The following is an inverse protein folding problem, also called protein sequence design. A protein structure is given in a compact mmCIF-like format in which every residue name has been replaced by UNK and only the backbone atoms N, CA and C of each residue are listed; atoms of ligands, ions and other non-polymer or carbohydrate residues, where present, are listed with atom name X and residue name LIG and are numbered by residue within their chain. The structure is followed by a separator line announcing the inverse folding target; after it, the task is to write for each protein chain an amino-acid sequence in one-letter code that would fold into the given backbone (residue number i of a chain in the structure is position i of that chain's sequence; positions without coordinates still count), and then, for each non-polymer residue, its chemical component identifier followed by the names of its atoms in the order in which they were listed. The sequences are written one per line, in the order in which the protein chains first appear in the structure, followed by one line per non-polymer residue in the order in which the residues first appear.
data_IF_478079180138
#
_entry.id   IF_478079180138
#
_cell.length_a   1.000
_cell.length_b   1.000
_cell.length_c   1.000
_cell.angle_alpha   90.00
_cell.angle_beta   90.00
_cell.angle_gamma   90.00
#
_symmetry.space_group_name_H-M   'P 1'
#
loop_
_entity.id
_entity.type
_entity.pdbx_description
1 polymer ?
#
# COMPACT_ATOMS: atom_id res chain seq x y z
N UNK A 1 13.77 8.55 11.04
CA UNK A 1 12.79 9.26 12.31
C UNK A 1 12.78 7.77 13.13
N UNK A 2 12.99 7.34 14.19
CA UNK A 2 12.62 6.31 15.01
C UNK A 2 11.29 5.83 15.05
N UNK A 3 10.16 5.70 14.42
CA UNK A 3 9.09 5.07 14.38
C UNK A 3 9.20 4.00 15.41
N UNK A 4 8.56 4.67 16.60
CA UNK A 4 8.61 3.31 17.86
C UNK A 4 7.33 2.67 17.48
N UNK A 5 7.41 1.66 18.44
CA UNK A 5 6.08 0.17 18.16
C UNK A 5 4.68 0.74 18.42
N UNK A 6 4.50 1.46 18.88
CA UNK A 6 3.11 2.21 19.31
C UNK A 6 2.65 2.80 17.85
N UNK A 7 3.49 3.69 17.06
CA UNK A 7 3.14 4.93 16.13
C UNK A 7 3.17 3.65 15.11
N UNK A 8 3.86 2.50 14.89
CA UNK A 8 3.60 1.39 13.81
C UNK A 8 2.64 1.05 13.62
N UNK A 9 2.16 0.56 14.88
CA UNK A 9 0.85 -0.16 15.42
C UNK A 9 -0.60 0.76 15.12
N UNK A 10 -0.60 2.22 15.27
CA UNK A 10 -1.09 3.17 14.64
C UNK A 10 -1.24 3.32 13.17
N UNK A 11 -0.43 3.66 12.87
CA UNK A 11 -0.15 3.41 11.08
C UNK A 11 -0.78 2.58 10.50
N UNK A 12 -0.51 1.02 10.80
CA UNK A 12 -1.33 -0.06 10.61
C UNK A 12 -2.95 -0.24 11.03
N UNK A 13 -3.53 0.43 11.97
CA UNK A 13 -4.59 0.13 12.28
C UNK A 13 -5.22 1.55 11.51
N UNK A 14 -4.61 2.63 11.10
CA UNK A 14 -5.32 3.72 10.14
C UNK A 14 -5.53 3.28 8.51
N UNK A 15 -4.41 2.24 8.61
CA UNK A 15 -4.32 1.70 7.25
C UNK A 15 -5.96 0.72 7.42
N UNK A 16 -5.76 -0.12 8.02
CA UNK A 16 -7.27 -1.12 8.52
C UNK A 16 -8.41 -0.32 7.92
N UNK A 17 -8.52 0.46 8.79
CA UNK A 17 -9.63 1.57 8.78
C UNK A 17 -10.39 2.24 7.97
N UNK A 18 -8.49 2.85 7.04
CA UNK A 18 -9.15 3.36 6.28
C UNK A 18 -9.37 2.56 4.87
N UNK A 19 -9.16 1.11 5.06
CA UNK A 19 -9.52 0.18 3.93
C UNK A 19 -10.89 -0.47 3.71
N UNK A 20 -10.80 -0.53 5.05
CA UNK A 20 -12.79 -0.71 5.41
C UNK A 20 -13.60 0.12 4.86
N UNK A 21 -13.19 1.61 5.01
CA UNK A 21 -14.45 2.76 4.85
C UNK A 21 -14.43 3.27 3.24
N UNK A 22 -12.99 2.60 2.75
CA UNK A 22 -13.50 2.88 1.26
C UNK A 22 -14.43 1.14 0.71
N UNK A 23 -14.31 0.03 1.33
CA UNK A 23 -15.03 -1.10 0.94
C UNK A 23 -16.15 -0.47 0.91
N UNK A 24 -16.70 0.02 1.83
CA UNK A 24 -18.32 0.40 2.51
C UNK A 24 -18.56 1.32 1.66
N UNK A 25 -17.92 2.32 0.95
CA UNK A 25 -18.29 3.52 -0.14
C UNK A 25 -18.28 2.96 -1.58
N UNK A 26 -17.52 1.91 -1.59
CA UNK A 26 -17.85 1.22 -2.78
C UNK A 26 -19.03 0.67 -3.01
N UNK A 27 -19.46 -0.27 -1.47
CA UNK A 27 -20.57 -1.21 -2.02
C UNK A 27 -22.03 -0.16 -2.05
N UNK A 28 -21.33 1.02 -1.09
CA UNK A 28 -22.92 1.82 -1.15
C UNK A 28 -22.82 2.55 -2.05
N UNK A 29 -22.16 3.00 -3.27
CA UNK A 29 -21.91 3.53 -4.74
C UNK A 29 -22.69 2.71 -5.62
N UNK A 30 -22.17 0.96 -5.10
CA UNK A 30 -22.64 0.29 -6.58
C UNK A 30 -24.19 -0.11 -5.83
N UNK A 31 -24.94 0.03 -4.67
CA UNK A 31 -25.99 -0.24 -4.63
C UNK A 31 -26.59 1.32 -5.24
N UNK A 32 -26.97 2.33 -4.56
CA UNK A 32 -27.23 3.43 -5.43
C UNK A 32 -27.13 3.31 -6.92
N UNK A 33 -26.11 2.62 -7.93
CA UNK A 33 -26.15 2.70 -9.06
C UNK A 33 -26.98 1.54 -9.59
N UNK A 34 -27.43 0.56 -9.21
CA UNK A 34 -28.50 -0.46 -9.45
C UNK A 34 -30.02 -0.12 -8.72
N UNK A 35 -29.79 0.83 -7.76
CA UNK A 35 -31.32 1.56 -7.79
C UNK A 35 -31.18 2.45 -8.87
N UNK A 36 -30.68 2.73 -9.31
CA UNK A 36 -30.83 3.78 -10.06
C UNK A 36 -30.97 3.80 -11.72
N UNK A 37 -30.56 2.12 -12.11
CA UNK A 37 -30.77 1.58 -13.21
C UNK A 37 -31.75 1.12 -13.15
N UNK A 38 -32.61 0.55 -12.17
CA UNK A 38 -33.61 -0.25 -11.83
C UNK A 38 -34.93 0.59 -11.86
N UNK A 39 -34.51 1.93 -11.49
CA UNK A 39 -35.88 2.58 -11.43
C UNK A 39 -35.83 3.92 -13.33
N UNK A 40 -35.15 4.18 -13.54
CA UNK A 40 -34.47 4.33 -15.32
C UNK A 40 -35.57 3.70 -15.94
N UNK A 41 -35.18 2.34 -16.35
CA UNK A 41 -35.78 1.59 -16.85
C UNK A 41 -37.42 1.42 -17.33
N UNK A 42 -37.88 1.50 -16.23
CA UNK A 42 -39.22 1.41 -15.61
C UNK A 42 -40.03 2.63 -16.16
N UNK A 43 -39.22 4.06 -16.00
CA UNK A 43 -39.70 5.38 -16.06
C UNK A 43 -39.83 6.05 -17.90
N UNK A 44 -38.79 5.36 -18.75
CA UNK A 44 -38.56 5.49 -20.24
C UNK A 44 -39.77 4.97 -20.72
N UNK A 45 -40.11 3.37 -20.37
CA UNK A 45 -41.24 2.70 -21.00
C UNK A 45 -42.42 3.66 -21.07
N UNK A 46 -42.68 3.85 -19.51
CA UNK A 46 -43.86 5.15 -19.62
C UNK A 46 -43.50 6.52 -20.15
N UNK A 47 -42.50 7.14 -20.82
CA UNK A 47 -42.65 8.39 -20.92
C UNK A 47 -42.62 8.81 -22.93
N UNK A 48 -42.49 7.39 -23.34
CA UNK A 48 -41.87 7.46 -24.57
C UNK A 48 -43.57 7.12 -25.83
N UNK A 49 -44.39 6.46 -24.70
CA UNK A 49 -46.06 6.16 -25.87
C UNK A 49 -46.85 7.62 -25.70
N UNK A 50 -46.64 7.76 -27.02
CA UNK A 50 -47.46 8.99 -27.57
C UNK A 50 -49.29 8.63 -27.56
N UNK A 51 -50.08 9.14 -26.69
CA UNK A 51 -51.29 8.88 -26.65
C UNK A 51 -52.14 9.96 -27.42
N UNK A 52 -52.28 9.33 -28.91
CA UNK A 52 -52.98 10.39 -30.05
C UNK A 52 -54.20 10.52 -29.22
N UNK A 53 -55.10 9.98 -28.43
CA UNK A 53 -56.25 10.93 -27.89
C UNK A 53 -55.95 11.22 -26.03
N UNK A 54 -55.23 11.80 -26.20
CA UNK A 54 -55.22 12.39 -24.62
C UNK A 54 -55.70 13.63 -24.56
N UNK A 55 -56.56 13.71 -23.34
CA UNK A 55 -57.22 14.73 -22.82
C UNK A 55 -55.44 16.13 -22.76
N UNK A 56 -56.16 17.42 -22.98
CA UNK A 56 -55.42 18.30 -22.00
C UNK A 56 -55.17 18.60 -20.64
N UNK A 57 -55.68 17.97 -20.11
CA UNK A 57 -55.46 18.17 -18.59
C UNK A 57 -54.36 16.78 -18.37
N UNK A 58 -54.68 15.73 -19.04
CA UNK A 58 -53.96 14.37 -18.65
C UNK A 58 -52.82 14.49 -19.39
N UNK A 59 -52.42 15.30 -20.54
CA UNK A 59 -51.15 15.70 -20.98
C UNK A 59 -49.98 16.66 -20.18
N UNK A 60 -51.07 17.77 -19.24
CA UNK A 60 -50.33 18.71 -18.67
C UNK A 60 -49.62 17.75 -16.78
N UNK A 61 -50.34 17.04 -16.72
CA UNK A 61 -50.00 16.01 -15.46
C UNK A 61 -48.85 15.15 -16.00
N UNK A 62 -49.05 14.71 -17.27
CA UNK A 62 -47.93 13.64 -17.51
C UNK A 62 -46.72 14.36 -17.96
N UNK A 63 -46.99 15.96 -18.20
CA UNK A 63 -45.62 17.03 -18.44
C UNK A 63 -44.95 17.28 -17.31
N UNK A 64 -45.38 17.27 -16.23
CA UNK A 64 -45.17 17.59 -14.42
C UNK A 64 -44.34 16.81 -14.29
N UNK A 65 -45.07 15.32 -14.32
CA UNK A 65 -44.83 13.89 -13.79
C UNK A 65 -43.23 13.87 -14.17
N UNK A 66 -43.05 14.40 -15.47
CA UNK A 66 -41.82 14.40 -16.26
C UNK A 66 -40.56 14.87 -15.77
N UNK A 67 -41.31 16.48 -15.68
CA UNK A 67 -40.09 17.72 -14.85
C UNK A 67 -40.01 16.96 -13.74
N UNK A 68 -40.86 16.45 -12.69
CA UNK A 68 -40.26 16.21 -10.96
C UNK A 68 -39.42 14.96 -10.80
N UNK A 69 -39.55 13.92 -11.93
CA UNK A 69 -38.39 12.77 -12.51
C UNK A 69 -37.36 13.27 -12.34
N UNK A 70 -37.26 14.20 -13.74
CA UNK A 70 -35.91 15.39 -14.11
C UNK A 70 -34.85 15.86 -12.70
N UNK A 71 -36.17 16.33 -12.26
CA UNK A 71 -35.83 16.94 -11.04
C UNK A 71 -34.76 16.26 -10.11
N UNK A 72 -35.50 15.26 -9.68
CA UNK A 72 -35.07 14.08 -8.95
C UNK A 72 -33.80 13.34 -9.17
N UNK A 73 -33.68 13.16 -10.37
CA UNK A 73 -32.58 12.48 -11.09
C UNK A 73 -31.17 13.91 -11.01
N UNK A 74 -31.53 14.51 -11.21
CA UNK A 74 -30.49 15.94 -11.13
C UNK A 74 -29.96 16.20 -9.43
N UNK A 75 -31.10 16.07 -8.71
CA UNK A 75 -30.64 15.67 -7.06
C UNK A 75 -29.71 14.57 -6.89
N UNK A 76 -30.04 13.41 -7.76
CA UNK A 76 -29.00 12.02 -7.12
C UNK A 76 -27.60 11.91 -8.00
N UNK A 77 -27.77 12.64 -8.90
CA UNK A 77 -26.48 12.81 -9.75
C UNK A 77 -25.36 13.92 -8.44
N UNK A 78 -25.95 15.06 -7.97
CA UNK A 78 -25.03 16.03 -7.21
C UNK A 78 -24.69 15.15 -5.84
N UNK A 79 -25.50 14.03 -5.47
CA UNK A 79 -24.94 13.21 -4.14
C UNK A 79 -23.79 11.90 -4.65
N UNK A 80 -24.42 11.64 -5.53
CA UNK A 80 -22.92 10.26 -6.32
C UNK A 80 -22.00 11.48 -6.83
N UNK A 81 -21.90 12.35 -7.21
CA UNK A 81 -20.85 13.38 -7.38
C UNK A 81 -20.10 13.64 -6.23
N UNK A 82 -20.93 14.25 -5.14
CA UNK A 82 -20.47 14.01 -3.84
C UNK A 82 -19.43 13.12 -3.23
N UNK A 83 -20.13 11.39 -3.35
CA UNK A 83 -19.76 10.12 -2.67
C UNK A 83 -18.19 10.14 -3.46
N UNK A 84 -18.47 10.16 -5.09
CA UNK A 84 -16.75 10.55 -5.94
C UNK A 84 -16.09 11.25 -5.61
N UNK A 85 -16.93 12.62 -4.78
CA UNK A 85 -15.18 13.42 -4.30
C UNK A 85 -14.53 12.58 -2.84
N UNK A 86 -15.77 12.01 -2.21
CA UNK A 86 -15.39 11.46 -0.92
C UNK A 86 -14.31 10.39 -1.11
N UNK A 87 -14.86 9.51 -1.86
CA UNK A 87 -13.75 8.74 -2.75
C UNK A 87 -12.39 8.94 -2.75
N UNK A 88 -12.42 9.68 -3.85
CA UNK A 88 -11.13 10.68 -4.37
C UNK A 88 -10.43 10.97 -2.97
N UNK A 89 -10.93 11.40 -2.21
CA UNK A 89 -10.11 12.14 -0.67
C UNK A 89 -9.75 10.86 0.20
N UNK A 90 -10.17 9.52 0.01
CA UNK A 90 -10.02 8.24 0.94
C UNK A 90 -8.85 7.75 0.04
N UNK A 91 -8.79 7.69 -1.26
CA UNK A 91 -7.94 7.35 -2.55
C UNK A 91 -6.55 7.84 -1.98
N UNK A 92 -6.26 9.23 -1.37
CA UNK A 92 -5.25 9.83 -1.28
C UNK A 92 -4.75 10.00 -0.06
N UNK A 93 -5.45 9.55 0.74
CA UNK A 93 -5.15 9.00 2.51
C UNK A 93 -4.72 8.05 2.58
N UNK A 94 -4.92 6.71 1.59
CA UNK A 94 -4.57 5.72 1.21
C UNK A 94 -3.06 5.92 1.22
N UNK A 95 -2.97 6.16 -0.13
CA UNK A 95 -1.53 6.61 -0.76
C UNK A 95 -0.54 7.28 0.08
N UNK A 96 -0.69 8.16 1.18
CA UNK A 96 0.15 8.84 2.14
C UNK A 96 0.40 7.69 2.97
N UNK A 97 -0.31 7.13 3.20
CA UNK A 97 -0.22 5.85 4.61
C UNK A 97 0.63 4.84 4.07
N UNK A 98 0.37 4.26 2.47
CA UNK A 98 1.37 3.78 1.92
C UNK A 98 2.33 4.19 1.78
N UNK A 99 2.84 5.32 1.40
CA UNK A 99 4.23 6.08 1.27
C UNK A 99 5.02 6.04 2.89
N UNK A 100 4.24 6.19 3.81
CA UNK A 100 4.97 5.75 5.35
C UNK A 100 5.03 4.57 5.74
N UNK A 101 4.59 3.75 5.41
CA UNK A 101 4.43 2.09 5.58
C UNK A 101 6.02 1.81 4.81
N UNK A 102 6.36 2.22 3.18
CA UNK A 102 7.63 1.76 3.08
C UNK A 102 8.73 2.88 2.96
N UNK A 103 8.32 3.56 3.94
CA UNK A 103 9.43 4.56 4.13
C UNK A 103 9.76 3.68 5.44
N UNK A 104 8.89 3.25 6.67
CA UNK A 104 9.04 2.35 7.96
C UNK A 104 9.85 1.23 7.13
N UNK A 105 9.53 0.33 6.28
CA UNK A 105 9.94 -0.71 5.81
C UNK A 105 11.00 -0.28 5.55
N UNK A 106 11.88 0.34 4.87
CA UNK A 106 12.71 1.08 3.88
C UNK A 106 13.99 1.31 5.54
N UNK A 107 13.60 1.98 6.53
CA UNK A 107 14.22 2.02 7.35
C UNK A 107 14.39 1.24 8.41
N UNK A 108 14.08 -0.10 8.61
CA UNK A 108 14.13 -1.56 9.18
C UNK A 108 14.65 -1.90 8.40
N UNK A 109 14.94 -2.05 7.52
CA UNK A 109 16.14 -2.75 5.97
C UNK A 109 17.33 -2.44 6.54
N UNK A 110 17.45 -0.81 6.30
CA UNK A 110 18.63 -0.17 6.72
C UNK A 110 19.06 -0.59 8.49
N UNK A 111 18.30 -0.57 9.58
CA UNK A 111 18.26 -0.74 10.63
C UNK A 111 19.37 -2.37 10.88
N UNK A 112 18.38 -3.22 10.09
CA UNK A 112 18.73 -4.57 10.19
C UNK A 112 20.47 -4.81 9.66
N UNK A 113 20.19 -4.10 8.06
CA UNK A 113 21.58 -4.11 7.56
C UNK A 113 22.80 -3.93 8.60
N UNK A 114 23.01 -2.91 8.70
CA UNK A 114 23.96 -2.03 10.54
C UNK A 114 23.50 -3.42 11.10
N UNK A 115 22.84 -3.89 11.35
CA UNK A 115 23.46 -4.94 12.70
C UNK A 115 24.25 -6.44 12.49
N UNK A 116 23.56 -6.81 10.73
CA UNK A 116 24.64 -7.46 10.40
C UNK A 116 25.51 -7.18 9.99
N UNK A 117 26.01 -6.16 9.32
CA UNK A 117 27.62 -5.48 9.39
C UNK A 117 28.34 -5.95 10.50
N UNK A 118 27.81 -5.36 11.96
CA UNK A 118 27.95 -4.46 12.84
C UNK A 118 28.58 -6.50 13.48
N UNK A 119 27.70 -7.59 13.48
CA UNK A 119 28.15 -8.84 13.91
C UNK A 119 28.98 -9.46 13.24
N UNK A 120 28.90 -9.21 11.98
CA UNK A 120 30.06 -9.99 10.65
C UNK A 120 31.16 -9.17 11.04
N UNK A 121 31.30 -7.72 11.57
CA UNK A 121 32.84 -6.91 11.96
C UNK A 121 33.26 -8.17 13.00
N UNK A 122 32.71 -7.54 14.36
CA UNK A 122 33.00 -8.21 15.80
C UNK A 122 33.17 -9.48 15.46
N UNK A 123 32.79 -10.70 14.67
CA UNK A 123 33.11 -12.23 14.10
C UNK A 123 34.51 -12.50 13.82
N UNK A 124 34.59 -11.31 12.50
CA UNK A 124 36.12 -11.41 11.87
C UNK A 124 37.28 -10.76 12.83
N UNK A 125 36.60 -9.99 13.64
CA UNK A 125 38.00 -9.05 14.40
C UNK A 125 38.03 -10.30 15.46
N UNK A 126 37.18 -11.10 15.76
CA UNK A 126 37.58 -12.56 16.83
C UNK A 126 38.37 -13.44 16.02
N UNK A 127 37.84 -13.76 15.05
CA UNK A 127 38.83 -14.75 14.04
C UNK A 127 40.06 -14.14 14.03
N UNK A 128 40.01 -13.10 13.16
CA UNK A 128 41.48 -12.20 12.87
C UNK A 128 42.34 -12.72 14.61
N UNK A 129 42.09 -12.45 15.60
CA UNK A 129 42.72 -12.56 16.96
C UNK A 129 43.05 -13.66 16.99
N UNK A 130 42.29 -14.67 17.06
CA UNK A 130 42.79 -16.50 16.58
C UNK A 130 43.84 -16.73 15.80
N UNK A 131 43.41 -16.46 14.81
CA UNK A 131 44.23 -16.31 13.35
C UNK A 131 45.84 -16.12 13.79
N UNK A 132 45.78 -14.62 13.68
CA UNK A 132 47.06 -14.08 13.94
C UNK A 132 47.69 -14.56 15.35
N UNK A 133 47.61 -16.00 16.63
CA UNK A 133 47.95 -16.24 17.33
C UNK A 133 48.33 -17.51 16.67
N UNK A 134 47.49 -18.12 15.81
CA UNK A 134 47.87 -19.45 15.67
C UNK A 134 49.63 -19.20 14.41
N UNK A 135 49.59 -18.26 13.71
CA UNK A 135 50.57 -17.59 13.08
C UNK A 135 51.57 -17.72 13.62
N UNK A 136 51.63 -17.16 15.13
CA UNK A 136 52.42 -16.48 15.60
C UNK A 136 52.98 -17.79 16.45
N UNK A 137 52.48 -19.05 16.37
CA UNK A 137 52.55 -19.53 17.62
C UNK A 137 53.35 -21.14 16.29
N UNK A 138 52.75 -20.87 14.72
CA UNK A 138 53.21 -21.80 14.05
C UNK A 138 53.66 -21.11 12.61
N UNK A 139 54.54 -20.08 12.67
CA UNK A 139 54.64 -19.68 11.16
C UNK A 139 54.54 -20.74 9.53
N UNK A 140 55.00 -21.93 10.03
CA UNK A 140 54.89 -22.94 8.49
C UNK A 140 53.67 -22.80 7.91
N UNK A 141 52.51 -22.69 8.92
CA UNK A 141 51.04 -22.82 8.54
C UNK A 141 50.33 -21.54 8.35
N UNK A 142 51.01 -20.32 8.25
CA UNK A 142 50.09 -18.76 7.92
C UNK A 142 49.36 -18.98 6.75
N UNK A 143 49.96 -19.51 5.67
CA UNK A 143 49.21 -19.08 4.52
C UNK A 143 47.83 -20.02 4.75
N UNK A 144 47.78 -21.37 5.36
CA UNK A 144 46.84 -22.36 5.83
C UNK A 144 45.70 -21.66 6.60
N UNK A 145 45.98 -20.37 7.60
CA UNK A 145 44.98 -20.23 8.80
C UNK A 145 44.91 -18.56 7.71
N UNK A 146 45.63 -17.80 7.46
CA UNK A 146 44.67 -16.85 6.20
C UNK A 146 43.90 -17.78 5.42
N UNK A 147 43.97 -18.57 4.96
CA UNK A 147 42.72 -19.21 3.82
C UNK A 147 41.63 -19.61 4.72
N UNK A 148 41.53 -19.78 5.90
CA UNK A 148 40.65 -20.60 6.38
C UNK A 148 39.94 -19.24 6.95
N UNK A 149 40.26 -17.89 7.14
CA UNK A 149 39.63 -17.03 7.65
C UNK A 149 39.19 -16.50 6.45
N UNK A 150 39.64 -16.64 5.24
CA UNK A 150 39.08 -16.01 3.81
C UNK A 150 37.74 -17.14 3.62
N UNK A 151 37.90 -18.12 3.99
CA UNK A 151 36.77 -18.76 4.05
C UNK A 151 35.52 -18.69 4.80
N UNK A 152 36.04 -18.28 6.41
CA UNK A 152 35.34 -17.85 6.82
C UNK A 152 34.22 -16.64 6.37
N UNK A 153 35.03 -15.58 5.66
CA UNK A 153 34.80 -14.11 5.50
C UNK A 153 33.71 -15.05 4.15
N UNK A 154 34.31 -15.58 3.27
CA UNK A 154 32.99 -15.99 2.15
C UNK A 154 31.68 -16.50 2.80
N UNK A 155 31.93 -17.50 3.97
CA UNK A 155 30.81 -17.88 4.50
C UNK A 155 29.78 -16.96 4.72
N UNK A 156 30.18 -15.95 5.76
CA UNK A 156 29.51 -14.77 6.07
C UNK A 156 28.97 -14.20 5.20
N UNK A 157 29.34 -13.97 4.04
CA UNK A 157 28.93 -12.85 3.03
C UNK A 157 28.19 -13.72 2.52
N UNK A 158 28.23 -15.13 1.84
CA UNK A 158 27.32 -15.87 1.50
C UNK A 158 25.91 -15.96 2.52
N UNK A 159 26.13 -16.44 4.01
CA UNK A 159 24.85 -15.84 4.69
C UNK A 159 24.09 -14.85 4.88
N UNK A 160 24.82 -13.60 4.08
CA UNK A 160 23.99 -12.18 4.62
C UNK A 160 23.29 -12.53 3.14
N UNK A 161 23.81 -12.32 2.07
CA UNK A 161 23.05 -12.59 0.67
C UNK A 161 21.82 -13.24 0.68
N UNK A 162 21.77 -15.02 1.09
CA UNK A 162 20.79 -16.05 1.23
C UNK A 162 19.43 -15.29 2.43
N UNK A 163 19.82 -14.08 3.22
CA UNK A 163 19.02 -14.33 4.36
C UNK A 163 18.48 -12.68 3.91
N UNK A 164 19.00 -12.18 2.62
CA UNK A 164 18.66 -10.59 1.83
C UNK A 164 19.00 -9.58 2.52
N UNK A 165 19.82 -9.67 3.20
CA UNK A 165 20.38 -8.14 4.44
C UNK A 165 21.67 -7.73 2.99
N UNK A 166 21.14 -7.03 2.34
CA UNK A 166 22.39 -6.55 1.23
C UNK A 166 23.00 -5.73 2.58
N UNK A 167 24.52 -5.54 2.04
CA UNK A 167 25.07 -4.17 2.96
C UNK A 167 24.26 -3.02 2.51
N UNK A 168 24.75 -2.30 3.46
CA UNK A 168 24.02 -0.93 3.75
C UNK A 168 24.00 0.19 2.76
N UNK A 169 25.84 -0.13 1.90
CA UNK A 169 26.08 0.99 0.69
C UNK A 169 25.47 0.29 -0.56
N UNK A 170 24.61 -0.90 -0.48
CA UNK A 170 24.40 -1.71 -1.68
C UNK A 170 22.58 -1.11 -1.52
N UNK A 171 22.00 -0.69 -0.37
CA UNK A 171 20.61 -0.16 -0.55
C UNK A 171 20.34 1.20 -0.74
N UNK A 172 21.59 2.01 -0.46
CA UNK A 172 21.48 2.93 -0.60
C UNK A 172 21.67 3.67 -2.56
N UNK A 173 22.17 2.13 -3.03
CA UNK A 173 22.49 2.36 -4.52
C UNK A 173 21.23 1.84 -5.23
N UNK A 174 20.09 1.60 -4.55
CA UNK A 174 18.71 0.83 -5.13
C UNK A 174 17.87 1.99 -5.42
N UNK A 175 18.03 3.41 -4.73
CA UNK A 175 17.65 4.77 -5.27
C UNK A 175 17.72 5.10 -6.81
N UNK A 176 18.73 5.23 -7.10
CA UNK A 176 18.68 5.34 -8.45
C UNK A 176 17.95 4.61 -9.65
#
# INVERSE_FOLDING_TARGET
MNINKEERSEVFNELQETSNDVKNQIDEIMKSVREYNENWENRIEEEITDNENESPEDRIKRIEGICDRKEEIIRRNEIVKNKIKEGMMMLNKLKNIYQVINEIRYEDKEILSEQVDTIITKVMEAQQIRIDKLIEENKRRANRYKGELEDIRIEWESKRIEKTYPPKYQIEQLEE
#
